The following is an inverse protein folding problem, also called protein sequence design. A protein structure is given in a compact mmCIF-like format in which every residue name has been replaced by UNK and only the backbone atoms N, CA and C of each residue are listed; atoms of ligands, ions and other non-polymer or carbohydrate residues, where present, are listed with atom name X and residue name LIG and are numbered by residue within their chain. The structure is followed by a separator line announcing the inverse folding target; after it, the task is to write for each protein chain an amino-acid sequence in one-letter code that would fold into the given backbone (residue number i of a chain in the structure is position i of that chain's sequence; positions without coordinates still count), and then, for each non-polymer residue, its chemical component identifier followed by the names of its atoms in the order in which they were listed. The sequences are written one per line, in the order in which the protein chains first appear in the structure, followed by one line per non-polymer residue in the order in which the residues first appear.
data_IF_706893725170
#
_entry.id   IF_706893725170
#
_cell.length_a   1.000
_cell.length_b   1.000
_cell.length_c   1.000
_cell.angle_alpha   90.00
_cell.angle_beta   90.00
_cell.angle_gamma   90.00
#
_symmetry.space_group_name_H-M   'P 1'
#
loop_
_entity.id
_entity.type
_entity.pdbx_description
1 polymer ?
#
# COMPACT_ATOMS: atom_id res chain seq x y z
N UNK A 1 26.12 -11.17 7.72
CA UNK A 1 25.11 -9.52 7.36
C UNK A 1 24.07 -10.22 5.77
N UNK A 2 23.14 -9.78 5.49
CA UNK A 2 22.32 -10.35 4.17
C UNK A 2 22.97 -9.87 3.39
N UNK A 3 22.98 -10.63 2.18
CA UNK A 3 23.71 -9.82 0.88
C UNK A 3 23.44 -9.87 -0.47
N UNK A 4 22.15 -10.56 0.16
CA UNK A 4 21.46 -10.21 -1.52
C UNK A 4 19.87 -10.37 -0.67
N UNK A 5 18.87 -9.07 -1.46
CA UNK A 5 17.83 -9.69 -0.80
C UNK A 5 17.02 -10.58 -1.42
N UNK A 6 16.84 -11.18 -2.94
CA UNK A 6 16.65 -11.72 -3.71
C UNK A 6 16.33 -13.25 -2.69
N UNK A 7 17.15 -13.30 -1.89
CA UNK A 7 17.14 -14.76 -0.95
C UNK A 7 15.83 -14.78 -0.27
N UNK A 8 14.93 -13.56 0.26
CA UNK A 8 14.16 -13.09 0.66
C UNK A 8 13.12 -14.30 -0.01
N UNK A 9 13.14 -14.71 -0.87
CA UNK A 9 12.12 -15.22 -2.29
C UNK A 9 12.37 -16.87 -1.39
N UNK A 10 13.46 -17.34 -1.36
CA UNK A 10 13.45 -18.69 -0.94
C UNK A 10 12.83 -18.80 0.43
N UNK A 11 13.24 -17.88 1.46
CA UNK A 11 12.29 -18.31 2.88
C UNK A 11 10.92 -17.94 3.23
N UNK A 12 10.27 -17.09 2.05
CA UNK A 12 9.21 -16.99 1.91
C UNK A 12 8.74 -18.38 1.26
N UNK A 13 8.98 -19.01 0.04
CA UNK A 13 8.43 -20.07 -0.51
C UNK A 13 8.51 -21.51 0.40
N UNK A 14 9.52 -20.95 0.94
CA UNK A 14 9.80 -22.63 2.50
C UNK A 14 8.83 -22.54 3.24
N UNK A 15 8.38 -20.59 4.07
CA UNK A 15 7.55 -20.71 5.25
C UNK A 15 5.95 -21.29 4.01
N UNK A 16 5.74 -20.57 3.32
CA UNK A 16 4.49 -20.47 2.44
C UNK A 16 3.89 -22.04 2.23
N UNK A 17 4.93 -22.90 2.13
CA UNK A 17 4.51 -24.41 1.59
C UNK A 17 3.79 -24.68 2.98
N UNK A 18 3.61 -24.37 4.31
CA UNK A 18 2.97 -24.65 5.65
C UNK A 18 2.45 -23.49 6.18
N UNK A 19 0.88 -23.84 5.40
CA UNK A 19 0.22 -22.49 5.74
C UNK A 19 -0.67 -22.64 7.31
N UNK A 20 0.70 -23.27 8.19
CA UNK A 20 0.10 -23.02 9.60
C UNK A 20 1.33 -22.65 9.89
N UNK A 21 2.52 -22.12 8.85
CA UNK A 21 3.38 -22.14 9.66
C UNK A 21 4.59 -23.31 10.07
N UNK A 22 5.91 -23.12 9.99
CA UNK A 22 6.70 -23.82 10.61
C UNK A 22 7.32 -23.93 11.45
N UNK A 23 8.24 -24.87 12.39
CA UNK A 23 8.80 -24.79 13.30
C UNK A 23 10.37 -23.96 13.38
N UNK A 24 11.10 -23.52 13.92
CA UNK A 24 12.14 -22.79 13.30
C UNK A 24 13.09 -23.69 13.21
N UNK A 25 13.84 -24.64 13.67
CA UNK A 25 14.07 -25.49 13.62
C UNK A 25 14.32 -26.14 12.32
N UNK A 26 12.80 -26.73 11.98
CA UNK A 26 12.31 -27.33 10.81
C UNK A 26 12.76 -25.92 9.52
N UNK A 27 12.55 -24.97 9.38
CA UNK A 27 13.22 -23.91 8.79
C UNK A 27 14.30 -23.81 8.41
N UNK A 28 15.20 -23.94 9.23
CA UNK A 28 16.64 -24.14 9.18
C UNK A 28 17.18 -25.37 8.59
N UNK A 29 16.63 -26.53 9.05
CA UNK A 29 17.11 -27.88 8.71
C UNK A 29 16.85 -27.47 6.59
N UNK A 30 15.36 -26.89 6.70
CA UNK A 30 14.89 -27.48 5.22
C UNK A 30 15.74 -26.55 4.17
N UNK A 31 16.32 -24.68 4.44
CA UNK A 31 16.99 -23.79 4.15
C UNK A 31 18.22 -24.63 3.69
N UNK A 32 18.85 -25.11 4.59
CA UNK A 32 20.14 -25.92 4.69
C UNK A 32 19.84 -27.08 3.45
N UNK A 33 18.74 -28.13 3.47
CA UNK A 33 18.43 -28.98 2.98
C UNK A 33 18.64 -28.85 0.86
N UNK A 34 17.59 -27.70 1.19
CA UNK A 34 17.12 -27.32 -0.43
C UNK A 34 17.98 -26.22 -1.02
N UNK A 35 18.92 -25.70 -0.13
CA UNK A 35 19.67 -25.10 -1.02
C UNK A 35 21.28 -25.28 -0.26
N UNK A 36 22.31 -25.56 -1.04
CA UNK A 36 23.71 -26.51 -0.35
C UNK A 36 24.60 -25.05 -0.16
N UNK A 37 24.08 -24.28 -1.57
CA UNK A 37 25.00 -22.41 -1.87
C UNK A 37 24.19 -21.60 -0.09
N UNK A 38 23.74 -22.26 0.69
CA UNK A 38 23.31 -21.30 1.71
C UNK A 38 24.11 -21.76 2.75
N UNK A 39 24.51 -22.81 2.71
CA UNK A 39 25.68 -22.94 3.65
C UNK A 39 26.83 -22.41 3.97
N UNK A 40 27.06 -21.87 2.57
CA UNK A 40 28.34 -21.46 2.49
C UNK A 40 28.13 -19.35 2.32
N UNK A 41 27.17 -19.12 1.79
CA UNK A 41 27.11 -17.61 1.75
C UNK A 41 25.87 -17.02 1.97
N UNK A 42 25.26 -17.40 2.58
CA UNK A 42 23.64 -16.71 3.19
C UNK A 42 23.49 -17.78 4.19
N UNK A 43 23.49 -16.59 5.57
CA UNK A 43 22.98 -16.80 6.54
C UNK A 43 21.62 -16.63 7.16
N UNK A 44 20.88 -17.89 7.37
CA UNK A 44 19.48 -18.25 7.82
C UNK A 44 19.05 -17.18 8.69
N UNK A 45 19.75 -17.28 10.21
CA UNK A 45 19.21 -16.04 10.96
C UNK A 45 18.97 -15.15 10.35
N UNK A 46 20.49 -13.97 9.97
CA UNK A 46 19.72 -13.29 9.60
C UNK A 46 18.56 -12.51 8.21
N UNK A 47 18.78 -13.76 7.32
CA UNK A 47 17.82 -13.58 6.60
C UNK A 47 16.43 -13.83 6.83
N UNK A 48 16.41 -14.70 7.96
CA UNK A 48 15.00 -14.40 9.02
C UNK A 48 14.85 -13.35 9.54
N UNK A 49 15.64 -12.94 10.25
CA UNK A 49 15.78 -11.13 11.16
C UNK A 49 15.28 -10.31 9.96
N UNK A 50 16.06 -10.16 8.45
CA UNK A 50 15.18 -9.36 7.77
C UNK A 50 14.57 -9.59 7.48
N UNK A 51 13.69 -10.78 6.92
CA UNK A 51 11.99 -10.86 6.54
C UNK A 51 11.04 -10.39 7.92
N UNK A 52 11.51 -11.06 8.99
CA UNK A 52 10.70 -10.15 10.28
C UNK A 52 10.62 -8.53 10.10
N UNK A 53 12.05 -7.83 10.16
CA UNK A 53 11.90 -6.84 10.12
C UNK A 53 11.51 -5.86 9.07
N UNK A 54 10.84 -6.63 7.50
CA UNK A 54 10.55 -5.90 6.57
C UNK A 54 8.81 -6.41 6.35
N UNK A 55 8.56 -7.27 8.10
CA UNK A 55 7.25 -7.63 8.15
C UNK A 55 6.47 -8.51 7.46
N UNK A 56 7.28 -9.48 6.54
CA UNK A 56 7.04 -10.29 5.93
C UNK A 56 7.09 -11.71 6.44
N UNK A 57 7.51 -11.76 7.84
CA UNK A 57 7.17 -13.19 8.41
C UNK A 57 7.23 -12.61 9.88
N UNK A 58 6.47 -13.56 10.87
CA UNK A 58 6.49 -13.41 12.18
C UNK A 58 6.67 -14.60 12.82
N UNK A 59 7.37 -14.29 14.20
CA UNK A 59 7.77 -15.30 14.88
C UNK A 59 6.95 -15.58 16.24
N UNK A 60 6.24 -16.43 16.47
CA UNK A 60 5.52 -16.80 17.81
C UNK A 60 5.50 -18.38 18.30
N UNK A 61 5.84 -18.85 19.73
CA UNK A 61 5.84 -19.93 20.39
C UNK A 61 6.96 -20.96 19.13
N UNK A 62 8.19 -20.50 18.79
CA UNK A 62 8.96 -21.24 18.52
C UNK A 62 8.61 -21.38 16.84
N UNK A 63 7.39 -21.02 16.61
CA UNK A 63 7.02 -21.29 14.78
C UNK A 63 7.12 -19.63 14.20
N UNK A 64 7.76 -19.99 12.86
CA UNK A 64 7.19 -18.74 11.98
C UNK A 64 6.29 -19.13 10.60
N UNK A 65 5.72 -17.71 10.60
CA UNK A 65 4.32 -17.74 9.61
C UNK A 65 4.65 -16.76 8.84
N UNK A 66 3.65 -16.25 7.69
CA UNK A 66 3.67 -15.28 6.68
C UNK A 66 2.62 -14.34 7.37
N UNK A 67 3.41 -13.36 7.18
CA UNK A 67 2.34 -12.04 7.77
C UNK A 67 1.91 -11.95 5.74
N UNK A 68 0.51 -10.92 6.30
CA UNK A 68 -0.54 -10.42 5.20
C UNK A 68 1.06 -9.72 3.73
N UNK A 69 2.24 -9.38 4.07
CA UNK A 69 2.88 -8.65 3.03
C UNK A 69 3.68 -9.98 2.41
N UNK A 70 4.05 -11.01 3.74
CA UNK A 70 4.34 -12.46 3.30
C UNK A 70 3.80 -13.32 2.19
N UNK A 71 2.55 -13.39 2.51
CA UNK A 71 1.81 -13.87 1.80
C UNK A 71 1.49 -13.29 -0.04
N UNK A 72 0.87 -11.84 -0.15
CA UNK A 72 1.14 -11.08 -1.23
C UNK A 72 2.80 -10.94 -2.14
N UNK A 73 3.93 -11.11 -1.35
CA UNK A 73 4.60 -11.66 -2.07
C UNK A 73 4.94 -12.44 -2.48
N UNK A 74 4.47 -13.86 -1.49
CA UNK A 74 4.60 -15.62 -2.59
C UNK A 74 3.53 -15.63 -3.55
N UNK A 75 1.91 -14.36 -3.52
CA UNK A 75 1.51 -15.08 -4.24
C UNK A 75 1.90 -14.81 -5.60
N UNK A 76 2.84 -13.34 -5.70
CA UNK A 76 3.18 -12.76 -6.93
C UNK A 76 4.52 -13.94 -7.74
N UNK A 77 4.78 -14.81 -6.57
CA UNK A 77 6.51 -15.73 -7.01
C UNK A 77 5.76 -16.69 -8.48
N UNK A 78 6.76 -16.75 -9.29
CA UNK A 78 6.65 -18.06 -10.04
C UNK A 78 7.10 -19.02 -9.95
N UNK A 79 6.87 -20.61 -10.42
CA UNK A 79 7.88 -21.53 -10.13
C UNK A 79 8.38 -21.65 -10.61
N UNK A 80 10.06 -21.74 -10.01
CA UNK A 80 11.52 -22.01 -10.37
C UNK A 80 11.91 -20.81 -10.52
N UNK A 81 11.94 -19.27 -10.14
CA UNK A 81 12.54 -18.34 -10.09
C UNK A 81 12.81 -18.12 -8.31
N UNK A 82 14.37 -18.18 -8.00
CA UNK A 82 15.12 -17.88 -6.67
C UNK A 82 15.22 -16.37 -6.66
N UNK A 83 15.47 -15.20 -7.55
CA UNK A 83 15.26 -13.97 -7.66
C UNK A 83 13.77 -13.09 -7.30
N UNK A 84 13.82 -12.04 -7.18
CA UNK A 84 12.90 -11.74 -6.55
C UNK A 84 12.19 -10.66 -7.92
N UNK A 85 11.24 -10.45 -8.20
CA UNK A 85 10.59 -10.16 -9.49
C UNK A 85 10.49 -8.67 -9.48
N UNK A 86 10.40 -8.00 -10.47
CA UNK A 86 10.73 -6.54 -10.53
C UNK A 86 9.34 -6.21 -9.59
N UNK A 87 8.12 -6.60 -9.55
CA UNK A 87 6.88 -6.49 -9.16
C UNK A 87 7.03 -6.60 -7.41
N UNK A 88 7.92 -8.01 -7.35
CA UNK A 88 7.74 -8.46 -5.59
C UNK A 88 8.88 -7.55 -5.06
N UNK A 89 9.53 -6.66 -6.03
CA UNK A 89 10.56 -6.05 -4.99
C UNK A 89 10.21 -4.52 -5.28
N UNK A 90 9.78 -4.46 -6.19
CA UNK A 90 8.42 -2.90 -6.07
C UNK A 90 7.44 -2.98 -4.50
N UNK A 91 7.19 -3.75 -4.33
CA UNK A 91 5.91 -3.72 -3.57
C UNK A 91 6.98 -4.28 -2.42
N UNK A 92 7.67 -4.80 -1.95
CA UNK A 92 9.05 -4.93 -0.78
C UNK A 92 9.50 -3.42 -0.99
N UNK A 93 10.27 -2.69 -1.68
CA UNK A 93 10.39 -1.12 -1.61
C UNK A 93 9.43 0.14 -0.91
N UNK A 94 8.06 -0.40 -1.10
CA UNK A 94 6.96 0.29 -1.22
C UNK A 94 5.96 0.45 0.52
N UNK A 95 5.79 -1.16 0.55
CA UNK A 95 4.94 -1.52 1.46
C UNK A 95 5.99 -2.20 2.67
N UNK A 96 7.16 -2.24 2.65
CA UNK A 96 8.31 -3.30 3.94
C UNK A 96 9.57 -2.47 3.99
N UNK A 97 9.75 -1.28 3.64
CA UNK A 97 10.40 -0.22 3.81
C UNK A 97 10.30 1.06 3.80
N UNK A 98 9.55 1.80 2.88
CA UNK A 98 9.43 3.15 3.02
C UNK A 98 7.96 3.71 3.44
N UNK A 99 7.14 2.83 4.15
CA UNK A 99 6.12 2.82 5.11
C UNK A 99 6.24 2.28 6.43
N UNK A 100 7.59 1.20 6.48
CA UNK A 100 8.18 0.60 7.79
C UNK A 100 8.27 1.55 8.65
N UNK A 101 7.92 1.48 10.23
CA UNK A 101 8.62 2.39 11.04
C UNK A 101 10.27 1.66 11.49
N UNK A 102 10.28 0.50 11.28
CA UNK A 102 11.94 0.17 11.61
C UNK A 102 12.64 0.76 10.65
N UNK A 103 12.50 0.68 9.56
CA UNK A 103 13.38 1.80 8.31
C UNK A 103 13.13 3.27 8.09
N UNK A 104 12.51 3.59 9.01
CA UNK A 104 12.43 5.40 9.46
C UNK A 104 13.73 5.91 9.01
N UNK A 105 14.81 5.43 9.38
CA UNK A 105 16.25 6.05 8.97
C UNK A 105 16.44 5.94 7.74
N UNK A 106 16.12 5.14 6.75
CA UNK A 106 15.80 5.09 5.44
C UNK A 106 14.88 5.76 4.60
N UNK A 107 13.85 6.52 5.46
CA UNK A 107 13.27 7.57 5.00
C UNK A 107 14.13 8.71 5.41
N UNK A 108 14.50 9.18 5.87
CA UNK A 108 15.07 10.21 6.52
C UNK A 108 16.04 10.10 5.42
N UNK A 109 17.32 9.63 5.48
CA UNK A 109 17.55 9.50 4.62
C UNK A 109 17.70 9.80 3.01
N UNK A 110 16.73 9.00 2.75
CA UNK A 110 16.22 9.28 1.20
C UNK A 110 15.96 10.90 0.91
N UNK A 111 15.37 11.52 2.10
CA UNK A 111 14.80 12.97 2.20
C UNK A 111 16.38 13.80 2.40
N UNK A 112 17.45 13.41 2.17
CA UNK A 112 18.50 14.29 2.09
C UNK A 112 19.19 14.33 0.76
N UNK A 113 18.63 13.35 -0.02
CA UNK A 113 18.94 13.37 -1.39
C UNK A 113 18.76 14.97 -1.92
N UNK A 114 19.06 15.94 -3.11
CA UNK A 114 18.96 16.93 -3.89
C UNK A 114 18.89 17.04 -4.89
N UNK A 115 17.69 17.61 -5.75
CA UNK A 115 17.36 17.87 -6.78
C UNK A 115 18.57 18.06 -7.70
N UNK A 116 19.21 17.76 -8.73
CA UNK A 116 19.96 17.66 -9.81
C UNK A 116 19.11 18.25 -11.34
N UNK A 117 19.60 19.43 -11.76
CA UNK A 117 19.09 19.59 -13.00
C UNK A 117 19.74 18.74 -13.49
N UNK A 118 20.98 18.35 -14.03
CA UNK A 118 21.72 17.44 -15.16
C UNK A 118 21.06 15.90 -15.30
N UNK A 119 20.95 15.77 -13.85
CA UNK A 119 20.06 13.89 -14.17
C UNK A 119 18.84 14.11 -14.09
N UNK A 120 18.18 15.26 -13.74
CA UNK A 120 16.92 15.15 -13.88
C UNK A 120 15.97 14.82 -12.55
N UNK A 121 17.15 14.29 -11.46
CA UNK A 121 16.14 13.44 -10.45
C UNK A 121 17.21 13.40 -8.91
N UNK A 122 16.93 13.28 -7.64
CA UNK A 122 16.84 13.90 -6.46
C UNK A 122 18.58 12.62 -6.66
N UNK A 123 20.06 13.33 -6.21
CA UNK A 123 21.02 12.86 -5.83
C UNK A 123 21.20 12.82 -4.80
N UNK A 124 22.35 11.64 -4.44
CA UNK A 124 23.32 11.98 -3.04
C UNK A 124 24.56 11.51 -3.43
N UNK A 125 25.49 12.68 -2.83
CA UNK A 125 26.86 12.46 -3.48
C UNK A 125 27.62 11.36 -2.26
N UNK A 126 28.75 10.78 -3.34
CA UNK A 126 29.48 9.28 -2.58
C UNK A 126 30.54 9.96 -1.65
N UNK A 127 30.85 11.52 -1.21
CA UNK A 127 32.12 11.68 -0.84
C UNK A 127 31.23 11.99 0.56
N UNK A 128 29.87 12.48 0.79
CA UNK A 128 29.18 12.75 2.18
C UNK A 128 28.62 11.17 2.71
N UNK A 129 28.87 10.36 2.33
CA UNK A 129 28.66 8.96 2.65
C UNK A 129 28.93 8.56 3.87
N UNK A 130 27.96 8.41 4.89
CA UNK A 130 28.08 7.59 6.15
C UNK A 130 28.26 6.19 6.12
N UNK A 131 28.91 5.76 6.53
CA UNK A 131 29.51 4.20 6.50
C UNK A 131 28.38 3.44 7.27
N UNK A 132 27.78 4.04 8.14
CA UNK A 132 26.49 3.22 9.15
C UNK A 132 25.44 2.51 7.61
N UNK A 133 25.33 3.36 6.79
CA UNK A 133 24.59 3.17 5.81
C UNK A 133 24.62 2.23 4.76
N UNK A 134 25.63 1.41 4.82
CA UNK A 134 26.49 0.82 3.47
C UNK A 134 25.57 -0.50 3.09
N UNK A 135 24.72 -1.08 4.10
CA UNK A 135 23.72 -2.35 4.28
C UNK A 135 22.69 -2.06 3.29
N UNK A 136 22.23 -1.14 4.24
CA UNK A 136 21.00 -0.23 3.52
C UNK A 136 21.16 0.23 2.12
N UNK A 137 21.89 0.80 1.68
CA UNK A 137 21.94 1.09 0.30
C UNK A 137 22.40 0.29 -0.42
N UNK A 138 22.93 -0.73 -0.12
CA UNK A 138 22.93 -2.22 -1.40
C UNK A 138 21.47 -2.43 -1.18
N UNK A 139 20.91 -2.78 -0.19
CA UNK A 139 19.75 -2.68 -0.37
C UNK A 139 18.63 -2.58 -0.92
N UNK A 140 18.75 -0.77 -1.00
CA UNK A 140 18.38 0.25 -1.70
C UNK A 140 18.31 0.22 -3.31
N UNK A 141 19.28 0.04 -3.30
CA UNK A 141 20.13 -0.65 -4.67
C UNK A 141 19.30 -2.16 -5.25
N UNK A 142 19.78 -3.37 -4.45
CA UNK A 142 18.86 -4.15 -5.14
C UNK A 142 17.30 -4.24 -5.56
N UNK A 143 16.98 -3.28 -4.98
CA UNK A 143 15.26 -2.98 -4.41
C UNK A 143 15.13 -2.33 -5.69
N UNK A 144 16.01 -1.36 -6.37
CA UNK A 144 15.88 -0.16 -7.46
C UNK A 144 15.52 1.25 -7.27
N UNK A 145 15.90 1.24 -5.50
CA UNK A 145 15.14 2.60 -5.35
C UNK A 145 16.34 3.82 -5.45
N UNK A 146 17.85 3.49 -5.12
CA UNK A 146 18.81 4.11 -5.78
C UNK A 146 19.60 2.97 -6.90
N UNK A 147 20.37 4.21 -7.94
CA UNK A 147 21.24 3.41 -8.14
C UNK A 147 23.13 3.99 -8.30
N UNK A 148 23.63 3.49 -8.23
CA UNK A 148 25.25 4.37 -7.99
C UNK A 148 25.00 4.88 -9.93
N UNK A 149 25.90 5.82 -10.22
CA UNK A 149 26.55 6.45 -11.43
C UNK A 149 28.00 7.77 -11.09
N UNK A 150 29.22 7.26 -11.53
CA UNK A 150 29.88 8.07 -11.00
C UNK A 150 30.27 8.46 -9.45
N UNK A 151 30.28 9.30 -9.49
CA UNK A 151 30.44 9.65 -7.77
C UNK A 151 29.39 10.36 -6.96
N UNK A 152 27.83 9.69 -7.74
CA UNK A 152 26.59 10.24 -6.86
C UNK A 152 25.60 9.06 -7.32
N UNK A 153 24.75 8.77 -6.55
CA UNK A 153 23.59 8.09 -6.24
C UNK A 153 22.12 8.45 -6.40
N UNK A 154 21.87 8.37 -7.35
CA UNK A 154 20.52 8.83 -8.21
C UNK A 154 19.74 7.54 -7.43
N UNK A 155 18.84 8.68 -6.96
CA UNK A 155 16.73 8.01 -7.00
C UNK A 155 16.34 8.02 -8.04
N UNK A 156 16.24 6.82 -8.40
CA UNK A 156 14.83 6.26 -8.85
C UNK A 156 13.31 7.20 -9.07
N UNK A 157 13.26 8.20 -10.06
CA UNK A 157 11.37 8.90 -10.20
C UNK A 157 10.69 8.71 -9.86
N UNK A 158 9.93 6.92 -10.13
CA UNK A 158 9.14 6.73 -9.35
C UNK A 158 8.72 6.53 -8.08
N UNK A 159 9.94 6.38 -7.22
CA UNK A 159 9.92 6.69 -6.06
C UNK A 159 9.90 8.00 -5.09
N UNK A 160 10.24 9.12 -6.02
CA UNK A 160 10.45 10.58 -5.78
C UNK A 160 8.62 10.37 -4.82
N UNK A 161 7.76 10.57 -5.56
CA UNK A 161 6.68 10.79 -5.45
C UNK A 161 6.19 10.31 -3.63
N UNK A 162 6.48 9.22 -3.49
CA UNK A 162 6.63 8.09 -2.56
C UNK A 162 7.34 8.80 -1.41
N UNK A 163 8.49 9.41 -1.19
CA UNK A 163 9.41 10.10 -0.84
C UNK A 163 8.86 11.60 -0.05
N UNK A 164 8.18 11.92 -1.08
CA UNK A 164 7.58 13.57 -0.85
C UNK A 164 5.96 13.16 -0.32
N UNK A 165 5.35 11.78 -0.58
CA UNK A 165 4.23 11.52 0.05
C UNK A 165 4.21 11.02 1.60
N UNK A 166 5.35 10.72 2.12
CA UNK A 166 6.21 10.18 3.46
C UNK A 166 6.23 10.99 3.92
N UNK A 167 7.62 12.16 3.46
CA UNK A 167 7.64 13.36 4.15
C UNK A 167 6.43 14.47 4.59
N UNK A 168 4.99 14.32 3.51
CA UNK A 168 4.02 14.98 3.91
C UNK A 168 3.19 14.02 5.28
N UNK A 169 3.05 12.52 5.35
CA UNK A 169 2.62 12.36 6.38
C UNK A 169 3.59 12.34 7.82
N UNK A 170 5.17 12.40 7.32
CA UNK A 170 5.82 12.25 8.80
C UNK A 170 5.73 13.97 9.55
N UNK A 171 5.21 15.07 8.82
CA UNK A 171 5.63 16.20 9.41
C UNK A 171 4.28 16.80 10.28
N UNK A 172 3.95 16.22 10.83
CA UNK A 172 3.00 16.90 11.88
C UNK A 172 3.82 17.72 12.77
N UNK A 173 5.28 18.55 12.37
CA UNK A 173 5.75 19.30 13.51
C UNK A 173 6.83 19.69 12.69
N UNK A 174 6.92 20.88 12.08
CA UNK A 174 8.16 21.51 11.75
C UNK A 174 8.24 21.78 10.56
N UNK A 175 8.07 22.79 9.69
CA UNK A 175 8.42 23.39 8.88
C UNK A 175 9.21 22.84 8.23
N UNK A 176 9.62 22.33 6.78
CA UNK A 176 10.58 22.53 6.19
C UNK A 176 10.42 22.72 4.39
N UNK A 177 11.03 24.33 4.39
CA UNK A 177 10.52 24.41 3.00
C UNK A 177 11.26 24.40 1.75
N UNK A 178 11.33 23.27 1.37
CA UNK A 178 11.52 22.91 0.10
C UNK A 178 10.35 22.74 -1.41
N UNK A 179 10.71 23.47 -2.05
CA UNK A 179 10.13 24.63 -3.15
C UNK A 179 8.90 23.12 -3.79
N UNK A 180 7.86 22.68 -3.57
CA UNK A 180 6.88 22.07 -4.11
C UNK A 180 6.65 22.61 -5.50
N UNK A 181 6.86 22.26 -6.55
CA UNK A 181 6.71 22.86 -7.99
C UNK A 181 5.36 22.45 -7.74
N UNK A 182 4.78 23.63 -8.73
CA UNK A 182 3.25 23.50 -9.78
C UNK A 182 3.75 22.30 -10.67
N UNK A 183 4.50 21.97 -10.97
CA UNK A 183 4.36 20.89 -12.11
C UNK A 183 4.21 19.54 -11.28
N UNK A 184 4.81 19.29 -10.10
CA UNK A 184 5.08 18.28 -9.15
C UNK A 184 3.60 18.22 -8.34
N UNK A 185 2.72 19.10 -7.92
CA UNK A 185 1.62 19.28 -7.71
C UNK A 185 0.50 18.85 -8.75
N UNK A 186 0.30 19.55 -9.23
CA UNK A 186 -0.20 18.87 -10.86
C UNK A 186 -0.36 17.51 -11.43
N UNK A 187 0.98 16.94 -11.03
CA UNK A 187 1.26 15.24 -11.48
C UNK A 187 0.41 14.82 -9.72
N UNK A 188 0.72 14.87 -8.95
CA UNK A 188 0.07 14.21 -7.68
C UNK A 188 -1.38 14.42 -7.93
N UNK A 189 -1.78 15.32 -8.29
CA UNK A 189 -3.74 15.61 -8.76
C UNK A 189 -3.84 14.76 -9.52
N UNK A 190 -2.92 14.90 -11.00
CA UNK A 190 -3.43 13.85 -12.04
C UNK A 190 -3.60 12.33 -11.78
N UNK A 191 -2.62 12.02 -10.67
CA UNK A 191 -2.44 10.75 -10.30
C UNK A 191 -3.95 10.20 -9.48
N UNK A 192 -3.98 11.18 -8.47
CA UNK A 192 -5.36 11.06 -7.46
C UNK A 192 -6.38 11.10 -8.75
N UNK A 193 -6.37 11.53 -9.34
CA UNK A 193 -8.20 11.50 -10.22
C UNK A 193 -8.20 10.35 -11.06
N UNK A 194 -7.00 10.11 -11.64
CA UNK A 194 -7.20 9.07 -12.35
C UNK A 194 -7.12 7.64 -11.74
N UNK A 195 -6.39 7.36 -10.47
CA UNK A 195 -7.03 6.31 -9.07
C UNK A 195 -8.57 6.63 -8.84
N UNK A 196 -9.10 7.86 -8.51
CA UNK A 196 -10.32 7.86 -8.24
C UNK A 196 -11.46 7.85 -9.10
N UNK A 197 -11.28 7.79 -10.37
CA UNK A 197 -12.03 7.37 -11.11
C UNK A 197 -12.07 6.29 -11.73
N UNK A 198 -10.61 5.49 -11.71
CA UNK A 198 -10.96 3.90 -11.98
C UNK A 198 -11.64 3.24 -10.77
N UNK A 199 -11.32 3.51 -9.36
CA UNK A 199 -12.25 3.20 -8.32
C UNK A 199 -13.91 3.82 -8.15
N UNK A 200 -13.88 4.78 -9.01
CA UNK A 200 -15.34 4.95 -9.32
C UNK A 200 -15.99 4.05 -10.38
N UNK A 201 -15.64 3.36 -11.75
CA UNK A 201 -15.84 2.48 -12.60
C UNK A 201 -15.94 1.55 -11.83
N UNK A 202 -15.02 1.04 -11.00
CA UNK A 202 -14.85 -0.68 -10.45
C UNK A 202 -16.42 -0.78 -9.47
N UNK A 203 -16.26 0.50 -8.51
CA UNK A 203 -17.80 0.49 -7.79
C UNK A 203 -19.16 0.06 -8.50
N UNK A 204 -18.83 0.96 -10.28
CA UNK A 204 -20.18 1.18 -10.42
C UNK A 204 -20.49 0.03 -11.06
N UNK A 205 -19.37 -0.74 -11.57
CA UNK A 205 -19.83 -2.28 -12.16
C UNK A 205 -19.40 -3.30 -11.16
N UNK A 206 -19.59 -3.53 -10.26
CA UNK A 206 -19.19 -4.14 -8.84
C UNK A 206 -20.95 -4.26 -8.31
N UNK A 207 -21.36 -3.09 -8.76
CA UNK A 207 -22.73 -2.66 -8.21
C UNK A 207 -23.77 -3.26 -8.96
N UNK A 208 -23.58 -3.25 -10.21
CA UNK A 208 -24.13 -3.59 -10.98
C UNK A 208 -24.39 -5.39 -11.25
N UNK A 209 -23.09 -5.71 -11.05
CA UNK A 209 -23.10 -7.18 -11.31
C UNK A 209 -23.35 -7.79 -9.56
N UNK A 210 -23.31 -6.91 -8.58
CA UNK A 210 -23.60 -7.58 -7.81
C UNK A 210 -25.67 -8.07 -7.50
N UNK A 211 -26.11 -6.63 -8.16
CA UNK A 211 -27.86 -7.01 -8.15
C UNK A 211 -27.87 -7.52 -9.37
N UNK A 212 -27.58 -7.67 -10.37
CA UNK A 212 -27.25 -8.59 -11.80
C UNK A 212 -27.86 -10.11 -10.57
N UNK A 213 -26.72 -10.72 -10.39
CA UNK A 213 -26.58 -11.88 -9.44
C UNK A 213 -27.71 -12.31 -8.64
N UNK A 214 -28.44 -11.08 -7.90
CA UNK A 214 -29.72 -10.88 -7.04
C UNK A 214 -30.93 -10.71 -7.83
N UNK A 215 -31.17 -11.08 -9.44
CA UNK A 215 -32.28 -10.84 -10.10
C UNK A 215 -32.56 -9.51 -10.48
N UNK A 216 -31.62 -8.89 -9.49
CA UNK A 216 -32.63 -7.29 -9.69
C UNK A 216 -32.04 -6.28 -10.84
N UNK A 217 -32.69 -6.88 -12.27
CA UNK A 217 -31.94 -6.37 -13.27
C UNK A 217 -32.47 -5.16 -13.41
N UNK A 218 -33.62 -4.25 -12.96
CA UNK A 218 -34.28 -3.29 -12.64
C UNK A 218 -33.29 -2.01 -12.42
N UNK A 219 -33.09 -2.41 -10.69
CA UNK A 219 -32.19 -1.70 -9.78
C UNK A 219 -30.81 -1.87 -10.89
N UNK A 220 -30.13 -2.61 -10.98
CA UNK A 220 -29.14 -2.78 -11.43
C UNK A 220 -28.81 -1.77 -13.00
N UNK A 221 -30.09 -1.57 -13.63
CA UNK A 221 -30.50 -0.89 -14.85
C UNK A 221 -29.85 0.72 -14.08
N UNK A 222 -30.11 0.71 -12.69
CA UNK A 222 -30.39 2.29 -12.42
C UNK A 222 -29.70 2.69 -11.29
N UNK A 223 -28.21 2.25 -11.17
CA UNK A 223 -27.28 2.63 -10.44
C UNK A 223 -26.87 3.88 -11.32
N UNK A 224 -26.36 4.69 -10.76
CA UNK A 224 -25.94 5.92 -10.87
C UNK A 224 -24.58 6.38 -10.43
N UNK A 225 -23.50 7.08 -10.91
CA UNK A 225 -22.73 7.73 -10.36
C UNK A 225 -23.39 8.94 -10.40
N UNK A 226 -23.04 10.04 -9.26
CA UNK A 226 -23.55 11.29 -9.39
C UNK A 226 -22.00 12.12 -8.70
N UNK A 227 -21.50 11.76 -8.56
CA UNK A 227 -19.91 13.12 -8.44
C UNK A 227 -19.72 13.57 -9.82
N UNK A 228 -19.58 13.21 -10.66
CA UNK A 228 -19.92 13.64 -11.93
C UNK A 228 -20.65 14.74 -12.09
N UNK A 229 -21.98 14.59 -11.48
CA UNK A 229 -23.05 15.82 -11.75
C UNK A 229 -22.78 16.72 -10.64
N UNK A 230 -22.90 16.09 -8.91
CA UNK A 230 -22.48 16.68 -8.42
C UNK A 230 -22.04 16.47 -7.15
N UNK A 231 -20.53 16.74 -7.26
CA UNK A 231 -19.63 16.11 -5.80
C UNK A 231 -19.71 16.45 -4.39
N UNK A 232 -20.82 18.11 -4.64
CA UNK A 232 -21.14 18.51 -3.28
C UNK A 232 -22.34 17.36 -2.02
N UNK A 233 -22.91 16.22 -2.94
CA UNK A 233 -23.94 15.84 -2.42
C UNK A 233 -23.28 14.93 -1.16
N UNK A 234 -22.03 14.72 -1.44
CA UNK A 234 -21.81 13.82 0.04
C UNK A 234 -21.61 12.34 -0.49
N UNK A 235 -21.73 11.83 -1.36
CA UNK A 235 -20.99 10.27 -1.75
C UNK A 235 -21.27 10.38 -3.57
N UNK A 236 -20.80 9.37 -4.19
CA UNK A 236 -20.38 9.21 -5.84
C UNK A 236 -21.47 8.19 -6.07
N UNK A 237 -21.90 6.80 -5.67
CA UNK A 237 -22.66 6.50 -5.98
C UNK A 237 -24.03 6.35 -5.42
N UNK A 238 -25.40 6.48 -6.36
CA UNK A 238 -26.84 5.77 -5.98
C UNK A 238 -26.56 4.30 -6.16
N UNK A 239 -27.32 3.22 -5.51
CA UNK A 239 -27.58 1.95 -5.51
C UNK A 239 -28.67 1.54 -4.40
N UNK A 240 -28.90 -0.16 -4.62
CA UNK A 240 -29.86 -0.69 -3.92
C UNK A 240 -29.55 -1.59 -3.26
N UNK A 241 -29.83 -1.56 -1.84
CA UNK A 241 -29.71 -2.53 -0.83
C UNK A 241 -30.54 -3.64 -1.54
N UNK A 242 -31.53 -3.89 -1.86
CA UNK A 242 -32.17 -4.93 -1.99
C UNK A 242 -33.61 -4.45 -2.63
N UNK A 243 -34.39 -5.34 -3.59
CA UNK A 243 -35.25 -4.59 -4.68
C UNK A 243 -36.53 -3.75 -4.07
N UNK A 244 -36.57 -3.03 -4.28
CA UNK A 244 -37.95 -1.55 -3.78
C UNK A 244 -38.86 -1.70 -4.73
N UNK A 245 -39.66 -1.17 -4.25
CA UNK A 245 -41.52 -0.89 -5.17
C UNK A 245 -41.56 0.87 -5.58
N UNK A 246 -40.90 1.30 -5.13
CA UNK A 246 -40.69 2.53 -5.15
C UNK A 246 -39.56 3.29 -6.66
N UNK A 247 -38.50 2.33 -6.88
CA UNK A 247 -37.29 2.48 -7.40
C UNK A 247 -36.76 3.55 -6.83
N UNK A 248 -36.42 4.11 -5.82
CA UNK A 248 -35.81 5.06 -4.81
C UNK A 248 -34.68 4.20 -4.35
N UNK A 249 -33.31 4.71 -4.24
CA UNK A 249 -31.99 4.20 -4.28
C UNK A 249 -31.81 4.43 -2.59
N UNK A 250 -31.62 3.39 -2.02
CA UNK A 250 -31.39 3.13 -0.61
C UNK A 250 -29.82 3.01 0.26
N UNK A 251 -28.95 2.74 -1.18
CA UNK A 251 -27.71 2.71 -0.75
C UNK A 251 -26.99 4.17 -1.59
N UNK A 252 -26.01 4.28 -0.57
CA UNK A 252 -25.01 5.71 -0.85
C UNK A 252 -23.69 5.42 -0.46
N UNK A 253 -23.05 5.12 -1.39
CA UNK A 253 -21.76 4.71 -1.42
C UNK A 253 -20.76 6.05 -2.34
N UNK A 254 -19.78 5.84 -1.06
CA UNK A 254 -18.54 6.64 -0.93
C UNK A 254 -17.53 6.00 -1.39
N UNK A 255 -16.33 6.48 -2.39
CA UNK A 255 -15.52 5.81 -3.27
C UNK A 255 -14.57 6.53 -3.04
N UNK A 256 -13.76 5.06 -2.29
CA UNK A 256 -12.34 5.97 -1.65
C UNK A 256 -11.06 5.25 -2.19
N UNK A 257 -9.77 5.78 -2.56
CA UNK A 257 -9.23 4.93 -3.55
C UNK A 257 -7.77 5.20 -3.25
N UNK A 258 -6.52 4.32 -2.70
CA UNK A 258 -5.21 4.36 -2.88
C UNK A 258 -4.62 3.82 -3.89
N UNK A 259 -3.70 4.34 -4.71
CA UNK A 259 -2.64 3.43 -5.86
C UNK A 259 -2.17 2.45 -4.91
N UNK A 260 -1.38 2.81 -3.52
CA UNK A 260 -0.76 1.55 -3.37
C UNK A 260 -1.73 1.24 -1.90
N UNK A 261 -0.99 0.45 -1.10
CA UNK A 261 -1.92 -0.51 -0.22
C UNK A 261 -2.01 -0.01 1.13
N UNK A 262 -1.63 0.99 1.31
CA UNK A 262 -1.57 2.15 2.78
C UNK A 262 -3.43 1.94 2.59
N UNK A 263 -3.62 1.62 4.14
CA UNK A 263 -4.71 1.21 4.64
C UNK A 263 -5.45 2.30 5.09
N UNK A 264 -5.25 3.71 4.89
CA UNK A 264 -6.09 4.67 5.23
C UNK A 264 -6.70 5.66 3.60
N UNK A 265 -7.52 6.27 4.39
CA UNK A 265 -8.03 7.45 3.88
C UNK A 265 -9.05 8.74 4.58
N UNK A 266 -9.14 9.76 3.34
CA UNK A 266 -10.02 11.07 3.75
C UNK A 266 -11.19 10.81 3.50
N UNK A 267 -11.87 11.58 4.52
CA UNK A 267 -12.77 11.65 4.36
C UNK A 267 -12.91 13.66 4.73
N UNK A 268 -13.78 13.81 3.96
CA UNK A 268 -14.69 15.57 3.86
C UNK A 268 -15.02 15.74 5.20
N UNK A 269 -15.50 16.85 5.60
CA UNK A 269 -16.80 16.92 6.55
C UNK A 269 -18.02 16.90 6.04
N UNK A 270 -18.04 17.16 4.39
CA UNK A 270 -19.47 16.69 3.87
C UNK A 270 -19.86 15.34 3.88
N UNK A 271 -18.90 14.75 3.68
CA UNK A 271 -19.33 12.65 3.95
C UNK A 271 -19.06 12.69 4.94
N UNK A 272 -18.23 12.82 6.04
CA UNK A 272 -18.89 12.93 7.36
C UNK A 272 -20.25 13.29 7.47
N UNK A 273 -20.99 14.25 7.63
CA UNK A 273 -22.38 14.89 7.90
C UNK A 273 -23.27 13.80 7.21
N UNK A 274 -23.09 13.99 5.87
CA UNK A 274 -23.57 12.81 5.09
C UNK A 274 -24.15 11.16 5.78
N UNK A 275 -22.67 10.53 6.03
CA UNK A 275 -22.72 9.56 6.49
C UNK A 275 -23.25 9.71 8.17
N UNK A 276 -23.25 10.61 8.59
CA UNK A 276 -24.26 10.27 10.07
C UNK A 276 -25.16 10.31 9.67
N UNK A 277 -26.13 11.26 8.31
CA UNK A 277 -27.22 11.56 8.60
C UNK A 277 -28.24 10.28 7.80
N UNK A 278 -27.34 9.62 6.99
CA UNK A 278 -27.95 8.33 6.51
C UNK A 278 -27.21 7.00 6.74
N UNK A 279 -27.13 6.76 7.95
CA UNK A 279 -26.15 5.50 8.95
C UNK A 279 -26.11 4.58 7.78
N UNK A 280 -26.61 3.34 8.35
CA UNK A 280 -27.09 2.09 7.26
C UNK A 280 -27.01 2.26 6.26
N UNK A 281 -27.46 3.47 5.48
CA UNK A 281 -27.93 3.78 4.35
C UNK A 281 -26.59 3.98 3.45
N UNK A 282 -25.44 4.83 4.27
CA UNK A 282 -24.30 5.16 3.62
C UNK A 282 -23.40 4.20 3.91
N UNK A 283 -22.22 4.34 3.05
CA UNK A 283 -21.29 2.63 3.01
C UNK A 283 -20.06 3.49 2.27
N UNK A 284 -18.76 3.09 2.40
CA UNK A 284 -17.77 3.37 2.04
C UNK A 284 -16.96 1.68 1.31
N UNK A 285 -16.76 1.73 -0.07
CA UNK A 285 -15.89 1.27 -0.86
C UNK A 285 -14.27 1.56 -0.81
N UNK A 286 -13.72 0.72 -0.64
CA UNK A 286 -12.36 1.18 -0.29
C UNK A 286 -11.80 0.45 -1.59
N UNK A 287 -10.59 1.32 -2.28
CA UNK A 287 -9.87 0.00 -3.02
C UNK A 287 -8.30 0.64 -3.12
N UNK A 288 -7.92 -0.50 -2.35
CA UNK A 288 -5.88 0.01 -2.16
C UNK A 288 -5.54 -1.16 -3.33
N UNK A 289 -4.27 -0.27 -3.32
CA UNK A 289 -3.73 -1.83 -4.54
C UNK A 289 -4.06 -1.26 -5.57
N UNK A 290 -4.47 -0.15 -6.36
CA UNK A 290 -5.16 -0.32 -7.87
C UNK A 290 -3.86 -0.28 -8.83
N UNK A 291 -2.63 -0.14 -8.16
CA UNK A 291 -1.28 -0.09 -8.91
C UNK A 291 -0.89 -1.73 -9.25
N UNK A 292 -1.31 -2.66 -8.99
CA UNK A 292 -0.95 -3.52 -8.77
C UNK A 292 -2.57 -4.65 -9.36
N UNK A 293 -3.37 -4.25 -10.00
CA UNK A 293 -4.48 -4.71 -10.50
C UNK A 293 -5.50 -3.86 -10.08
N UNK A 294 -6.80 -4.49 -10.92
CA UNK A 294 -8.44 -3.92 -10.93
C UNK A 294 -9.06 -5.43 -10.34
N UNK A 295 -9.02 -5.17 -8.99
CA UNK A 295 -9.75 -6.37 -8.33
C UNK A 295 -11.45 -6.35 -8.76
N UNK A 296 -11.88 -7.22 -8.58
CA UNK A 296 -13.62 -7.56 -9.18
C UNK A 296 -14.76 -6.68 -8.23
N UNK A 297 -13.91 -6.65 -6.74
CA UNK A 297 -14.33 -6.18 -5.66
C UNK A 297 -14.14 -5.37 -4.96
N UNK A 298 -14.47 -4.03 -4.21
CA UNK A 298 -14.12 -3.52 -3.23
C UNK A 298 -13.01 -4.46 -2.13
N UNK A 299 -11.83 -3.83 -1.74
CA UNK A 299 -11.18 -4.68 -0.83
C UNK A 299 -11.86 -4.00 0.58
N UNK A 300 -12.45 -3.34 0.66
CA UNK A 300 -13.02 -3.05 1.88
C UNK A 300 -14.38 -2.49 1.55
N UNK A 301 -15.68 -2.82 2.34
CA UNK A 301 -17.01 -2.24 2.16
C UNK A 301 -17.17 -2.25 3.96
N UNK A 302 -17.26 -0.62 4.08
CA UNK A 302 -17.47 -0.70 5.11
C UNK A 302 -18.83 0.12 5.29
N UNK A 303 -19.82 -0.31 6.03
CA UNK A 303 -21.62 -0.18 6.46
C UNK A 303 -21.16 0.82 7.47
N UNK A 304 -22.11 1.61 7.39
CA UNK A 304 -22.23 2.69 8.65
C UNK A 304 -20.83 3.61 8.73
N UNK A 305 -19.72 3.76 8.21
CA UNK A 305 -18.73 4.42 8.43
C UNK A 305 -18.36 5.45 10.03
N UNK A 306 -19.52 6.08 9.65
CA UNK A 306 -19.68 7.11 10.98
C UNK A 306 -19.73 6.43 12.37
N UNK A 307 -20.37 5.94 12.99
CA UNK A 307 -20.55 4.81 13.83
C UNK A 307 -19.27 3.52 13.90
N UNK A 308 -19.03 2.52 13.01
CA UNK A 308 -18.17 2.15 12.85
C UNK A 308 -16.35 2.91 12.74
N UNK A 309 -16.69 3.49 12.47
CA UNK A 309 -14.63 4.01 12.07
C UNK A 309 -14.36 5.25 13.19
N UNK A 310 -13.10 4.96 13.63
CA UNK A 310 -12.62 6.07 14.59
C UNK A 310 -12.13 7.15 13.27
N UNK A 311 -13.09 8.23 13.39
CA UNK A 311 -12.42 8.96 12.55
C UNK A 311 -12.13 10.25 13.50
N UNK A 312 -10.85 11.09 12.80
CA UNK A 312 -9.71 11.71 13.62
C UNK A 312 -9.70 12.98 13.00
N UNK A 313 -10.25 13.70 13.91
CA UNK A 313 -10.03 15.48 13.02
C UNK A 313 -8.32 15.49 12.66
N UNK A 314 -8.17 16.09 11.47
CA UNK A 314 -6.65 16.24 10.57
C UNK A 314 -6.34 17.68 11.19
N UNK A 315 -5.37 17.53 11.90
CA UNK A 315 -4.58 18.55 12.75
C UNK A 315 -4.22 20.10 11.77
N UNK A 316 -4.15 19.51 10.77
CA UNK A 316 -4.31 20.95 9.85
C UNK A 316 -5.47 21.04 8.56
N UNK A 317 -6.35 20.65 8.45
CA UNK A 317 -7.17 20.34 7.55
C UNK A 317 -8.66 20.29 7.85
N UNK A 318 -9.43 20.76 7.31
CA UNK A 318 -10.58 20.67 7.12
C UNK A 318 -11.49 18.94 6.99
N UNK A 319 -10.36 18.25 7.06
CA UNK A 319 -10.65 16.98 6.77
C UNK A 319 -10.81 16.19 7.94
N UNK A 320 -10.88 14.80 7.71
CA UNK A 320 -11.00 13.91 8.34
C UNK A 320 -9.79 12.40 7.89
N UNK A 321 -9.25 12.08 9.30
CA UNK A 321 -8.27 10.86 8.61
C UNK A 321 -8.66 9.43 9.23
N UNK A 322 -9.23 8.58 8.42
CA UNK A 322 -9.33 7.01 8.63
C UNK A 322 -8.34 6.33 8.90
N UNK A 323 -8.19 5.57 9.62
CA UNK A 323 -6.83 4.70 9.83
C UNK A 323 -7.42 3.79 9.86
N UNK A 324 -7.39 2.48 9.00
CA UNK A 324 -7.80 0.94 8.81
C UNK A 324 -6.94 -0.25 9.61
N UNK A 325 -5.82 0.07 9.73
CA UNK A 325 -5.07 -0.67 10.72
C UNK A 325 -5.15 -1.16 11.74
N UNK A 326 -5.87 -0.54 12.68
CA UNK A 326 -6.50 -0.83 14.10
C UNK A 326 -7.64 -1.71 13.63
N UNK A 327 -8.38 -1.87 12.78
CA UNK A 327 -9.66 -2.67 11.79
C UNK A 327 -9.24 -4.26 11.54
N UNK A 328 -7.67 -4.23 11.29
CA UNK A 328 -7.40 -5.68 10.85
C UNK A 328 -7.39 -7.14 11.83
N UNK A 329 -8.40 -6.69 13.07
CA UNK A 329 -8.59 -7.84 13.69
C UNK A 329 -9.82 -8.16 14.28
N UNK A 330 -10.72 -7.72 13.14
CA UNK A 330 -12.42 -8.01 12.77
C UNK A 330 -12.88 -9.01 11.97
N UNK A 331 -11.64 -9.35 11.28
CA UNK A 331 -12.06 -10.77 10.19
C UNK A 331 -11.27 -12.07 10.41
#
# INVERSE_FOLDING_TARGET
MMRNINDLSVILSTVGNFGNGIRKKDLFSMLYDKHPYIQWYIHPRELLNTAIRLDLLTASNDRISLTNHGRIIQSMQKPQVIDLSKNQSMYIAENCILTNKNFSHLAKFLKSFVFDRQYRTMIYNTADYPMSYMNDMEMLTQLGIIRKKNAVWLLNRKYVGFIDEISCLQTQGGYDTRAFTQECLERILREQREVGKLAEELSMKYEKDRLGKKLLHEESSRVRQVSTVNAGIGYDIESFKQRTSSMRHDLFIEVKARKHSLNSFIMSNNEIQVAKRLGTKYVVYFWHGLAYGNPAQPTQIIEDPFNTLEIRECDNCLSYIVDLDKYEQLI
#
